data_IF_840030891278
#
_entry.id   IF_840030891278
#
_cell.length_a   1.000
_cell.length_b   1.000
_cell.length_c   1.000
_cell.angle_alpha   90.00
_cell.angle_beta   90.00
_cell.angle_gamma   90.00
#
_symmetry.space_group_name_H-M   'P 1'
#
loop_
_entity.id
_entity.type
_entity.pdbx_description
1 polymer ?
#
# COMPACT_ATOMS: atom_id res chain seq x y z
N UNK A 1 -33.93 -25.12 3.72
CA UNK A 1 -33.06 -25.77 4.72
C UNK A 1 -32.62 -24.90 5.57
N UNK A 2 -33.03 -25.37 6.72
CA UNK A 2 -32.63 -24.67 7.96
C UNK A 2 -30.78 -25.11 8.39
N UNK A 3 -30.48 -24.04 8.81
CA UNK A 3 -29.31 -23.87 9.53
C UNK A 3 -29.43 -22.87 10.99
N UNK A 4 -29.99 -23.53 11.66
CA UNK A 4 -29.35 -22.76 13.21
C UNK A 4 -28.93 -23.86 14.08
N UNK A 5 -27.74 -23.85 14.61
CA UNK A 5 -27.50 -23.76 16.13
C UNK A 5 -25.52 -24.15 16.36
N UNK A 6 -25.70 -23.49 17.33
CA UNK A 6 -24.41 -22.93 17.62
C UNK A 6 -23.47 -21.94 17.08
N UNK A 7 -23.47 -20.90 17.80
CA UNK A 7 -21.91 -19.81 17.29
C UNK A 7 -21.08 -20.35 18.22
N UNK A 8 -20.57 -21.29 17.23
CA UNK A 8 -19.03 -21.80 17.97
C UNK A 8 -18.66 -22.04 16.50
N UNK A 9 -17.89 -21.18 15.60
CA UNK A 9 -16.72 -20.71 15.34
C UNK A 9 -15.63 -21.95 15.62
N UNK A 10 -15.32 -22.57 15.40
CA UNK A 10 -14.45 -22.99 16.14
C UNK A 10 -13.01 -22.04 16.04
N UNK A 11 -12.28 -21.40 16.68
CA UNK A 11 -11.08 -20.37 16.80
C UNK A 11 -10.02 -21.14 15.42
N UNK A 12 -9.94 -21.93 15.59
CA UNK A 12 -8.82 -23.26 14.03
C UNK A 12 -9.18 -22.52 12.87
N UNK A 13 -10.87 -22.13 12.61
CA UNK A 13 -11.41 -22.33 11.55
C UNK A 13 -11.78 -20.73 11.86
N UNK A 14 -11.68 -19.81 12.48
CA UNK A 14 -11.53 -18.37 12.28
C UNK A 14 -10.29 -17.97 12.38
N UNK A 15 -9.33 -18.45 12.83
CA UNK A 15 -7.41 -18.26 12.55
C UNK A 15 -7.09 -18.35 11.04
N UNK A 16 -7.53 -19.78 10.41
CA UNK A 16 -7.52 -19.97 9.28
C UNK A 16 -7.97 -19.12 8.16
N UNK A 17 -9.41 -18.69 8.50
CA UNK A 17 -9.73 -17.73 7.67
C UNK A 17 -8.90 -16.19 7.67
N UNK A 18 -8.65 -15.59 8.40
CA UNK A 18 -8.05 -14.78 8.69
C UNK A 18 -6.20 -14.98 8.14
N UNK A 19 -5.60 -16.04 8.34
CA UNK A 19 -4.37 -16.42 7.64
C UNK A 19 -4.43 -17.07 5.98
N UNK A 20 -5.89 -17.29 5.72
CA UNK A 20 -5.62 -17.51 4.67
C UNK A 20 -6.52 -16.03 3.25
N UNK A 21 -7.04 -15.49 4.06
CA UNK A 21 -6.81 -14.11 3.49
C UNK A 21 -5.38 -13.09 3.27
N UNK A 22 -4.43 -13.39 3.79
CA UNK A 22 -3.52 -13.49 3.92
C UNK A 22 -2.63 -14.29 2.63
N UNK A 23 -3.22 -15.25 2.22
CA UNK A 23 -1.96 -15.89 1.28
C UNK A 23 -0.92 -15.67 0.50
N UNK A 24 -0.94 -14.74 0.14
CA UNK A 24 0.38 -13.75 -0.59
C UNK A 24 1.57 -13.23 0.18
N UNK A 25 0.88 -12.34 1.26
CA UNK A 25 1.93 -12.43 2.11
C UNK A 25 2.66 -13.03 2.75
N UNK A 26 1.76 -14.28 3.49
CA UNK A 26 2.09 -15.48 3.98
C UNK A 26 4.11 -16.04 3.85
N UNK A 27 4.32 -15.71 2.78
CA UNK A 27 5.43 -16.55 1.90
C UNK A 27 6.16 -15.43 2.14
N UNK A 28 6.15 -14.12 1.97
CA UNK A 28 6.78 -13.04 2.52
C UNK A 28 7.78 -12.96 3.87
N UNK A 29 6.24 -13.36 4.87
CA UNK A 29 6.79 -12.94 6.47
C UNK A 29 7.43 -14.17 6.70
N UNK A 30 7.42 -15.64 6.20
CA UNK A 30 7.92 -16.80 6.19
C UNK A 30 9.37 -16.40 5.77
N UNK A 31 9.77 -15.82 4.51
CA UNK A 31 11.50 -15.51 4.19
C UNK A 31 11.61 -14.59 4.93
N UNK A 32 11.16 -13.37 5.51
CA UNK A 32 12.06 -12.85 6.58
C UNK A 32 11.99 -12.90 7.95
N UNK A 33 10.95 -13.93 8.23
CA UNK A 33 11.03 -14.50 9.28
C UNK A 33 12.72 -15.69 9.80
N UNK A 34 12.64 -16.26 8.33
CA UNK A 34 14.03 -17.05 8.18
C UNK A 34 15.32 -16.59 7.95
N UNK A 35 14.90 -14.91 7.50
CA UNK A 35 16.50 -14.13 7.52
C UNK A 35 16.66 -13.67 8.81
N UNK A 36 15.58 -13.15 9.62
CA UNK A 36 16.19 -12.94 10.93
C UNK A 36 16.29 -13.74 11.74
N UNK A 37 15.97 -15.03 11.52
CA UNK A 37 16.48 -16.57 12.49
C UNK A 37 16.91 -17.50 11.47
N UNK A 38 18.32 -17.39 11.23
CA UNK A 38 19.52 -18.27 10.37
C UNK A 38 19.30 -19.60 11.61
N UNK A 39 18.83 -20.67 10.81
CA UNK A 39 19.04 -21.94 11.61
C UNK A 39 17.59 -22.55 12.79
N UNK A 40 16.73 -21.86 12.83
CA UNK A 40 15.22 -22.15 13.21
C UNK A 40 14.63 -22.23 12.24
N UNK A 41 14.62 -24.02 12.60
CA UNK A 41 13.35 -24.52 11.22
C UNK A 41 12.29 -24.27 10.89
N UNK A 42 11.54 -23.72 11.70
CA UNK A 42 10.31 -23.73 11.84
C UNK A 42 9.64 -22.68 12.22
N UNK A 43 8.48 -22.07 11.67
CA UNK A 43 8.11 -20.85 13.02
C UNK A 43 7.22 -22.18 14.14
N UNK A 44 7.85 -21.42 15.12
CA UNK A 44 7.04 -22.00 16.39
C UNK A 44 5.31 -22.38 16.20
N UNK A 45 5.51 -23.86 16.30
CA UNK A 45 3.89 -24.12 16.31
C UNK A 45 3.07 -23.36 17.74
N UNK A 46 3.01 -22.04 18.10
CA UNK A 46 1.96 -21.50 18.63
C UNK A 46 0.84 -22.34 18.66
N UNK A 47 0.69 -22.69 20.26
CA UNK A 47 -1.03 -23.53 20.52
C UNK A 47 -1.71 -22.37 20.00
N UNK A 48 -2.79 -22.67 19.85
CA UNK A 48 -4.04 -22.12 19.37
C UNK A 48 -4.69 -20.84 20.56
N UNK A 49 -4.23 -21.20 21.79
CA UNK A 49 -4.59 -20.89 23.11
C UNK A 49 -3.47 -19.26 22.95
N UNK A 50 -2.24 -19.79 23.00
CA UNK A 50 -1.55 -18.71 23.28
C UNK A 50 -1.33 -17.39 21.59
N UNK A 51 -1.72 -18.44 20.49
CA UNK A 51 -2.29 -17.16 19.22
C UNK A 51 -3.10 -16.44 19.76
N UNK A 52 -4.45 -16.76 20.38
CA UNK A 52 -5.53 -16.39 20.81
C UNK A 52 -5.41 -15.45 21.61
N UNK A 53 -4.56 -15.72 22.50
CA UNK A 53 -4.05 -14.90 23.79
C UNK A 53 -2.92 -13.77 23.44
N UNK A 54 -2.10 -13.82 22.24
CA UNK A 54 -1.73 -12.70 21.80
C UNK A 54 -2.29 -11.94 21.09
N UNK A 55 -3.37 -12.17 20.26
CA UNK A 55 -4.48 -11.30 19.54
C UNK A 55 -5.08 -10.44 20.26
N UNK A 56 -5.55 -10.96 21.59
CA UNK A 56 -6.84 -10.99 22.34
C UNK A 56 -5.58 -9.46 23.53
N UNK A 57 -4.54 -10.15 23.71
CA UNK A 57 -3.77 -8.88 24.61
C UNK A 57 -3.13 -7.64 23.20
N UNK A 58 -3.00 -8.05 22.52
CA UNK A 58 -2.75 -7.11 21.22
C UNK A 58 -3.77 -6.17 21.02
N UNK A 59 -5.34 -6.20 21.51
CA UNK A 59 -6.40 -5.37 21.14
C UNK A 59 -6.59 -5.22 19.99
N UNK A 60 -5.95 -6.34 18.77
CA UNK A 60 -6.02 -6.68 17.59
C UNK A 60 -7.17 -6.85 16.87
N UNK A 61 -8.47 -5.85 17.78
CA UNK A 61 -9.87 -6.32 17.10
C UNK A 61 -9.55 -6.12 15.20
N UNK A 62 -10.45 -7.13 14.77
CA UNK A 62 -10.66 -7.65 12.91
C UNK A 62 -11.24 -6.23 11.93
N UNK A 63 -11.65 -5.28 13.22
CA UNK A 63 -12.27 -3.39 13.23
C UNK A 63 -11.00 -3.06 12.98
N UNK A 64 -10.27 -2.65 13.63
CA UNK A 64 -8.90 -1.83 14.12
C UNK A 64 -8.17 -2.11 12.87
N UNK A 65 -7.43 -3.31 12.34
CA UNK A 65 -7.26 -3.86 10.95
C UNK A 65 -7.77 -3.07 9.84
N UNK A 66 -9.12 -3.45 9.76
CA UNK A 66 -9.54 -3.16 8.46
C UNK A 66 -9.08 -1.35 8.68
N UNK A 67 -9.40 -0.43 9.52
CA UNK A 67 -9.95 0.38 9.79
C UNK A 67 -7.97 0.80 9.35
N UNK A 68 -7.52 0.61 9.40
CA UNK A 68 -5.40 0.73 9.64
C UNK A 68 -5.67 0.63 7.75
N UNK A 69 -6.04 -0.75 7.04
CA UNK A 69 -5.87 -1.10 5.60
C UNK A 69 -6.20 -0.21 5.01
N UNK A 70 -7.49 0.55 5.40
CA UNK A 70 -8.53 1.23 4.47
C UNK A 70 -7.73 2.66 4.42
N UNK A 71 -7.83 3.05 5.65
CA UNK A 71 -6.83 4.24 5.55
C UNK A 71 -5.52 4.67 5.45
N UNK A 72 -4.62 3.15 4.92
CA UNK A 72 -3.43 2.89 4.26
C UNK A 72 -3.41 2.86 2.58
N UNK A 73 -4.82 1.88 2.48
CA UNK A 73 -5.33 2.14 0.99
C UNK A 73 -6.00 3.49 0.52
N UNK A 74 -6.11 4.09 1.61
CA UNK A 74 -6.94 5.90 1.21
C UNK A 74 -5.79 6.14 0.71
N UNK A 75 -4.61 6.44 1.83
CA UNK A 75 -3.22 7.17 1.31
C UNK A 75 -2.77 6.83 0.08
N UNK A 76 -2.45 5.46 0.02
CA UNK A 76 -1.88 4.97 -1.47
C UNK A 76 -2.78 5.73 -2.80
N UNK A 77 -4.18 5.60 -2.49
CA UNK A 77 -4.86 5.88 -3.81
C UNK A 77 -5.01 7.48 -4.17
N UNK A 78 -4.67 8.35 -2.55
CA UNK A 78 -4.62 9.69 -2.42
C UNK A 78 -3.53 10.24 -3.44
N UNK A 79 -2.49 9.30 -3.44
CA UNK A 79 -1.23 9.72 -3.63
C UNK A 79 -0.89 9.69 -5.09
N UNK A 80 -1.68 8.34 -5.58
CA UNK A 80 -1.92 8.18 -7.05
C UNK A 80 -2.53 8.97 -7.43
N UNK A 81 -3.79 9.20 -7.07
CA UNK A 81 -4.69 10.08 -7.56
C UNK A 81 -4.01 11.96 -7.74
N UNK A 82 -3.26 11.77 -7.14
CA UNK A 82 -2.84 13.56 -7.05
C UNK A 82 -1.38 13.43 -8.10
N UNK A 83 -0.73 12.33 -7.74
CA UNK A 83 0.25 12.41 -9.16
C UNK A 83 -0.50 12.28 -10.84
N UNK A 84 -1.37 11.75 -10.44
CA UNK A 84 -2.40 11.57 -11.68
C UNK A 84 -2.68 13.42 -11.95
N UNK A 85 -3.15 13.98 -11.06
CA UNK A 85 -3.20 15.58 -11.37
C UNK A 85 -2.06 16.29 -11.66
N UNK A 86 -0.92 15.69 -10.78
CA UNK A 86 0.50 16.89 -11.86
C UNK A 86 0.64 16.70 -12.54
N UNK A 87 0.84 15.43 -13.40
CA UNK A 87 1.14 15.07 -13.96
C UNK A 87 0.33 15.64 -15.58
N UNK A 88 -0.85 15.94 -15.43
CA UNK A 88 -1.66 16.77 -16.56
C UNK A 88 -1.50 18.04 -16.22
N UNK A 89 -1.09 18.39 -15.18
CA UNK A 89 -0.91 20.21 -15.13
C UNK A 89 -0.07 20.74 -16.23
N UNK A 90 0.08 21.87 -16.73
CA UNK A 90 0.85 22.67 -17.23
C UNK A 90 1.35 23.60 -16.84
N UNK A 91 2.49 24.11 -16.83
CA UNK A 91 3.62 24.46 -15.93
C UNK A 91 2.69 26.22 -15.93
N UNK A 92 2.11 26.67 -17.29
CA UNK A 92 1.48 27.92 -17.73
C UNK A 92 0.04 28.17 -17.20
N UNK A 93 -0.40 26.66 -16.03
CA UNK A 93 -1.42 26.79 -15.46
C UNK A 93 -3.05 26.77 -16.68
N UNK A 94 -2.86 26.82 -17.82
CA UNK A 94 -3.86 26.90 -18.93
C UNK A 94 -4.71 25.85 -19.58
N UNK A 95 -3.71 24.94 -19.48
CA UNK A 95 -4.04 23.42 -19.93
C UNK A 95 -4.40 22.20 -18.42
N UNK A 96 -5.75 22.59 -18.26
CA UNK A 96 -6.10 21.49 -16.96
C UNK A 96 -6.96 20.48 -17.46
N UNK A 97 -6.86 19.28 -17.65
CA UNK A 97 -7.55 18.28 -18.92
C UNK A 97 -7.37 16.59 -17.58
N UNK A 98 -8.64 16.39 -17.19
CA UNK A 98 -8.81 15.06 -16.91
C UNK A 98 -7.97 13.68 -17.41
N UNK A 99 -8.55 14.52 -18.75
CA UNK A 99 -7.98 12.90 -19.80
C UNK A 99 -7.18 13.38 -21.14
N UNK A 100 -6.15 13.13 -20.95
CA UNK A 100 -5.05 13.23 -22.08
C UNK A 100 -5.68 12.65 -23.69
N UNK A 101 -6.51 13.62 -24.10
CA UNK A 101 -7.18 12.41 -25.40
C UNK A 101 -6.72 12.67 -26.91
N UNK A 102 -5.80 14.16 -27.29
CA UNK A 102 -5.26 14.25 -28.19
C UNK A 102 -3.75 14.06 -27.98
N UNK A 103 -3.31 14.20 -29.38
CA UNK A 103 -1.50 13.52 -29.09
C UNK A 103 -1.08 14.64 -28.71
N UNK A 104 -0.80 15.88 -28.86
CA UNK A 104 -0.33 16.66 -28.09
C UNK A 104 -0.22 16.85 -26.47
N UNK A 105 -1.41 16.30 -25.52
CA UNK A 105 -1.76 16.51 -24.13
C UNK A 105 -1.07 14.81 -23.84
N UNK A 106 -0.68 14.14 -24.84
CA UNK A 106 -0.01 12.37 -24.57
C UNK A 106 1.42 12.82 -24.62
N UNK A 107 2.01 13.62 -25.34
CA UNK A 107 3.47 13.70 -25.55
C UNK A 107 3.53 14.91 -24.36
N UNK A 108 3.20 15.61 -23.89
CA UNK A 108 3.07 16.29 -22.48
C UNK A 108 2.92 15.85 -21.44
N UNK A 109 2.22 14.56 -20.89
CA UNK A 109 2.40 13.79 -19.63
C UNK A 109 3.58 12.89 -20.18
N UNK A 110 3.68 12.66 -21.29
CA UNK A 110 4.72 12.00 -21.78
C UNK A 110 5.85 12.23 -21.05
N UNK A 111 6.34 13.72 -21.27
CA UNK A 111 7.56 14.57 -20.81
C UNK A 111 7.88 14.55 -19.38
N UNK A 112 6.57 14.81 -18.82
CA UNK A 112 6.28 15.57 -17.28
C UNK A 112 6.45 14.31 -16.68
N UNK A 113 6.00 13.52 -16.64
CA UNK A 113 5.79 12.11 -16.04
C UNK A 113 7.03 11.76 -15.21
N UNK A 114 7.86 11.59 -16.56
CA UNK A 114 9.53 11.13 -16.00
C UNK A 114 10.39 12.43 -15.28
N UNK A 115 10.22 13.42 -15.91
CA UNK A 115 10.82 14.14 -14.89
C UNK A 115 10.13 14.96 -13.56
N UNK A 116 8.71 14.74 -12.95
CA UNK A 116 8.55 14.50 -11.72
C UNK A 116 9.00 13.08 -10.96
N UNK A 117 9.10 11.93 -11.81
CA UNK A 117 9.01 10.68 -11.18
C UNK A 117 10.90 11.19 -10.69
N UNK A 118 11.21 11.12 -11.54
CA UNK A 118 13.50 11.40 -11.62
C UNK A 118 13.26 12.72 -10.49
N UNK A 119 12.29 13.66 -10.27
CA UNK A 119 12.78 14.55 -9.63
C UNK A 119 12.64 14.11 -7.61
N UNK A 120 11.48 13.43 -7.51
CA UNK A 120 11.05 12.49 -6.35
C UNK A 120 11.97 11.22 -6.10
N UNK A 121 12.34 10.80 -6.96
CA UNK A 121 13.40 9.68 -7.13
C UNK A 121 15.08 10.17 -5.76
N UNK A 122 15.29 11.39 -6.62
CA UNK A 122 16.11 12.12 -6.17
C UNK A 122 16.03 12.93 -5.04
N UNK A 123 15.02 13.29 -4.74
CA UNK A 123 15.04 13.96 -3.08
C UNK A 123 14.74 12.78 -2.21
N UNK A 124 14.38 12.06 -2.19
CA UNK A 124 13.86 10.81 -1.38
C UNK A 124 14.37 9.08 -1.45
N UNK A 125 15.28 8.85 -2.62
CA UNK A 125 15.15 7.78 -2.97
C UNK A 125 13.69 7.18 -3.32
N UNK A 126 12.83 7.55 -3.85
CA UNK A 126 11.12 7.45 -3.68
C UNK A 126 11.18 6.86 -5.36
N UNK A 127 10.78 5.52 -5.60
CA UNK A 127 10.67 5.22 -6.85
C UNK A 127 9.16 5.00 -6.34
N UNK A 128 8.11 5.63 -7.50
CA UNK A 128 6.83 6.24 -7.67
C UNK A 128 6.29 5.75 -8.76
N UNK A 129 4.99 5.06 -9.34
CA UNK A 129 4.51 5.22 -10.01
C UNK A 129 5.25 3.76 -11.23
N UNK A 130 5.76 3.12 -10.74
CA UNK A 130 6.35 2.24 -11.53
C UNK A 130 5.70 0.64 -11.69
N UNK A 131 5.44 0.32 -12.87
CA UNK A 131 4.59 -0.79 -13.05
C UNK A 131 5.02 -1.84 -12.08
N UNK A 132 4.24 -2.48 -12.53
CA UNK A 132 4.95 -4.14 -11.30
C UNK A 132 4.21 -5.33 -11.99
N UNK A 133 4.70 -6.56 -12.27
CA UNK A 133 4.10 -7.43 -12.53
C UNK A 133 2.83 -7.77 -11.77
N UNK A 134 1.95 -8.05 -12.05
CA UNK A 134 0.75 -8.58 -11.46
C UNK A 134 -0.02 -7.56 -10.68
N UNK A 135 0.46 -6.14 -10.45
CA UNK A 135 0.07 -4.78 -9.74
C UNK A 135 0.10 -3.41 -10.70
N UNK A 136 -0.98 -2.88 -10.92
CA UNK A 136 -0.97 -1.37 -11.24
C UNK A 136 0.41 -0.93 -10.88
N UNK A 137 0.78 -0.19 -9.88
CA UNK A 137 2.23 0.30 -9.47
C UNK A 137 2.91 -0.62 -8.30
N UNK A 138 4.29 0.01 -8.09
CA UNK A 138 4.70 -0.62 -7.00
C UNK A 138 4.32 0.33 -5.65
N UNK A 139 3.59 1.39 -5.89
CA UNK A 139 3.23 2.55 -4.62
C UNK A 139 2.40 1.24 -3.58
N UNK A 140 3.21 1.28 -2.60
CA UNK A 140 2.58 0.55 -1.16
C UNK A 140 3.11 1.67 0.08
N UNK A 141 2.58 1.08 1.60
CA UNK A 141 2.48 1.59 2.40
C UNK A 141 4.26 2.18 2.75
N UNK A 142 5.47 1.94 2.88
CA UNK A 142 6.48 2.68 2.87
C UNK A 142 6.93 3.99 1.86
N UNK A 143 6.33 3.68 0.24
CA UNK A 143 5.98 4.62 -0.59
C UNK A 143 5.34 6.18 0.13
N UNK A 144 4.52 5.42 0.52
CA UNK A 144 3.24 6.35 1.10
C UNK A 144 4.02 7.36 2.26
N UNK A 145 4.75 6.64 3.26
CA UNK A 145 5.50 7.13 4.52
C UNK A 145 6.33 7.95 4.38
N UNK A 146 7.23 7.76 3.28
CA UNK A 146 8.67 8.13 2.05
C UNK A 146 7.80 9.73 1.63
N UNK A 147 6.96 9.59 1.01
CA UNK A 147 6.31 10.80 0.02
C UNK A 147 5.73 11.87 0.71
N UNK A 148 5.19 11.24 2.42
CA UNK A 148 4.92 12.06 3.55
C UNK A 148 5.79 13.36 4.46
N UNK A 149 7.10 12.30 4.18
CA UNK A 149 7.70 12.78 5.12
C UNK A 149 8.81 13.85 5.06
N UNK A 150 8.77 14.41 3.73
CA UNK A 150 9.00 15.94 3.42
C UNK A 150 8.57 16.90 2.76
N UNK A 151 7.52 16.71 3.04
CA UNK A 151 6.09 17.50 2.69
C UNK A 151 6.52 18.46 1.60
N UNK A 152 6.96 19.60 2.26
CA UNK A 152 7.69 20.99 1.85
C UNK A 152 8.29 20.84 0.23
N UNK A 153 9.25 19.47 0.28
CA UNK A 153 9.82 19.62 -0.59
C UNK A 153 9.14 18.34 -1.98
N UNK A 154 8.52 17.76 -0.97
CA UNK A 154 7.12 16.89 -2.42
C UNK A 154 6.38 17.77 -2.89
N UNK A 155 5.86 18.60 -2.11
CA UNK A 155 4.85 19.84 -2.72
C UNK A 155 5.77 20.99 -3.55
N UNK A 156 6.90 21.59 -4.00
CA UNK A 156 7.79 22.28 -4.69
C UNK A 156 8.14 21.43 -5.66
N UNK A 157 8.23 20.02 -5.42
CA UNK A 157 8.40 19.47 -6.88
C UNK A 157 6.46 19.25 -7.90
N UNK A 158 5.88 19.20 -6.94
CA UNK A 158 4.43 18.68 -7.37
C UNK A 158 4.41 20.47 -7.69
N UNK A 159 4.74 21.29 -7.30
CA UNK A 159 4.12 22.62 -7.91
C UNK A 159 2.64 22.87 -7.23
N UNK A 160 2.81 22.52 -6.17
CA UNK A 160 1.35 22.58 -5.40
C UNK A 160 1.86 23.33 -4.16
N UNK A 161 0.47 24.36 -3.67
CA UNK A 161 0.74 25.40 -2.62
C UNK A 161 0.47 24.60 -1.92
N UNK A 162 0.75 24.73 -0.22
CA UNK A 162 0.83 24.01 0.85
C UNK A 162 -0.37 24.25 1.60
#
# INVERSE_FOLDING_TARGET
MTLRASGAVEPSSAVKDVTMTFLKRASTYQTAFKAVAPGKSRPCKISADVALNIIISGNLMRKTYEMKRTSLHALIRFIEWFLHLTYKWSDDGTEQTWQARTTQQKEKLASHKPEIQDDLKKLNDLPIDIPKAGAETINDGNTVRRFFKNVTATAAILRVNK
#
